data_IF_228387995288
#
_entry.id   IF_228387995288
#
_cell.length_a   1.000
_cell.length_b   1.000
_cell.length_c   1.000
_cell.angle_alpha   90.00
_cell.angle_beta   90.00
_cell.angle_gamma   90.00
#
_symmetry.space_group_name_H-M   'P 1'
#
loop_
_entity.id
_entity.type
_entity.pdbx_description
1 polymer ?
#
# COMPACT_ATOMS: atom_id res chain seq x y z
N UNK A 1 -33.72 -20.73 13.59
CA UNK A 1 -33.96 -19.91 12.33
C UNK A 1 -33.79 -18.37 12.59
N UNK A 2 -33.87 -17.38 12.47
CA UNK A 2 -34.25 -16.47 12.36
C UNK A 2 -32.55 -15.40 12.56
N UNK A 3 -32.53 -15.89 14.22
CA UNK A 3 -31.05 -15.59 14.29
C UNK A 3 -29.20 -16.14 13.76
N UNK A 4 -30.14 -17.33 12.77
CA UNK A 4 -28.60 -18.29 12.83
C UNK A 4 -29.04 -17.42 11.17
N UNK A 5 -29.98 -17.48 10.54
CA UNK A 5 -29.76 -16.79 8.97
C UNK A 5 -29.17 -15.24 9.21
N UNK A 6 -29.04 -14.25 10.45
CA UNK A 6 -28.28 -13.11 10.63
C UNK A 6 -27.12 -13.45 10.53
N UNK A 7 -26.76 -14.29 11.30
CA UNK A 7 -25.03 -14.66 12.02
C UNK A 7 -24.39 -15.42 10.54
N UNK A 8 -25.12 -15.75 9.32
CA UNK A 8 -24.55 -16.66 8.40
C UNK A 8 -24.32 -15.40 7.02
N UNK A 9 -25.36 -14.42 7.49
CA UNK A 9 -25.31 -13.03 6.34
C UNK A 9 -23.93 -12.45 7.06
N UNK A 10 -23.60 -11.86 8.07
CA UNK A 10 -22.36 -11.21 9.02
C UNK A 10 -21.43 -11.82 8.08
N UNK A 11 -21.27 -13.24 8.61
CA UNK A 11 -20.41 -13.99 8.44
C UNK A 11 -19.98 -13.94 5.99
N UNK A 12 -20.91 -13.84 5.81
CA UNK A 12 -20.92 -13.91 4.40
C UNK A 12 -20.40 -12.29 3.89
N UNK A 13 -20.94 -11.01 4.64
CA UNK A 13 -20.06 -9.74 4.43
C UNK A 13 -18.62 -9.79 5.44
N UNK A 14 -17.76 -10.48 6.12
CA UNK A 14 -16.88 -10.45 7.07
C UNK A 14 -15.82 -11.11 5.49
N UNK A 15 -16.37 -12.29 5.38
CA UNK A 15 -15.83 -12.98 3.86
C UNK A 15 -15.61 -12.18 2.79
N UNK A 16 -16.35 -12.05 2.29
CA UNK A 16 -16.00 -11.13 1.20
C UNK A 16 -15.55 -9.09 1.37
N UNK A 17 -15.70 -8.85 2.68
CA UNK A 17 -15.00 -7.91 3.26
C UNK A 17 -13.28 -8.64 2.99
N UNK A 18 -12.92 -9.51 3.90
CA UNK A 18 -11.79 -10.34 3.84
C UNK A 18 -11.30 -10.61 2.54
N UNK A 19 -11.97 -11.05 1.23
CA UNK A 19 -11.29 -11.47 0.48
C UNK A 19 -11.35 -9.90 -0.79
N UNK A 20 -11.63 -8.89 -0.29
CA UNK A 20 -11.46 -7.38 -1.18
C UNK A 20 -11.12 -7.22 -0.65
N UNK A 21 -10.28 -6.86 0.98
CA UNK A 21 -8.99 -6.60 1.32
C UNK A 21 -8.09 -7.10 1.14
N UNK A 22 -8.16 -8.50 0.73
CA UNK A 22 -6.75 -9.32 0.14
C UNK A 22 -6.38 -9.45 -1.32
N UNK A 23 -7.66 -9.11 -1.95
CA UNK A 23 -7.79 -8.94 -3.24
C UNK A 23 -6.86 -6.91 -3.56
N UNK A 24 -7.52 -6.42 -3.24
CA UNK A 24 -6.70 -4.93 -2.81
C UNK A 24 -5.11 -4.82 -2.49
N UNK A 25 -4.78 -5.64 -1.76
CA UNK A 25 -3.54 -5.70 -1.34
C UNK A 25 -2.47 -6.89 -1.44
N UNK A 26 -2.64 -7.31 -2.66
CA UNK A 26 -2.21 -8.28 -4.04
C UNK A 26 -1.38 -7.58 -4.84
N UNK A 27 -1.91 -6.45 -5.46
CA UNK A 27 -1.70 -6.01 -6.49
C UNK A 27 -0.37 -5.69 -6.58
N UNK A 28 0.28 -5.08 -5.50
CA UNK A 28 1.77 -4.63 -6.04
C UNK A 28 2.55 -6.10 -5.79
N UNK A 29 2.56 -6.74 -5.28
CA UNK A 29 3.57 -7.98 -5.21
C UNK A 29 3.55 -8.58 -7.10
N UNK A 30 3.02 -8.20 -8.07
CA UNK A 30 2.84 -8.80 -9.25
C UNK A 30 3.97 -7.30 -10.18
N UNK A 31 3.73 -6.00 -9.30
CA UNK A 31 4.71 -4.76 -10.39
C UNK A 31 5.81 -5.22 -9.64
N UNK A 32 6.82 -4.96 -11.04
CA UNK A 32 8.64 -4.62 -10.60
C UNK A 32 8.65 -3.58 -10.03
N UNK A 33 9.79 -4.07 -9.20
CA UNK A 33 10.17 -2.99 -7.71
C UNK A 33 10.44 -1.64 -8.31
N UNK A 34 10.89 -1.41 -9.66
CA UNK A 34 11.17 -0.18 -10.32
C UNK A 34 9.62 0.98 -10.43
N UNK A 35 9.07 -0.11 -11.06
CA UNK A 35 7.53 0.59 -11.77
C UNK A 35 6.88 0.97 -10.15
N UNK A 36 6.74 0.02 -8.88
CA UNK A 36 6.19 0.37 -7.74
C UNK A 36 6.76 1.48 -7.12
N UNK A 37 8.12 1.62 -7.14
CA UNK A 37 8.74 3.06 -6.64
C UNK A 37 8.37 4.24 -7.34
N UNK A 38 8.27 4.24 -8.48
CA UNK A 38 7.77 5.51 -9.42
C UNK A 38 5.87 5.36 -8.94
N UNK A 39 5.47 4.87 -8.93
CA UNK A 39 3.79 5.13 -8.46
C UNK A 39 4.10 5.06 -6.98
N UNK A 40 4.43 4.77 -6.09
CA UNK A 40 5.02 5.62 -4.88
C UNK A 40 5.12 6.61 -4.43
N UNK A 41 5.90 7.60 -5.59
CA UNK A 41 6.72 8.63 -6.04
C UNK A 41 5.36 9.42 -6.01
N UNK A 42 4.66 9.28 -7.23
CA UNK A 42 3.40 9.75 -7.85
C UNK A 42 2.30 10.04 -6.84
N UNK A 43 2.04 8.47 -6.12
CA UNK A 43 0.79 9.11 -4.80
C UNK A 43 1.02 10.12 -3.88
N UNK A 44 2.38 10.00 -3.32
CA UNK A 44 2.97 10.75 -2.55
C UNK A 44 2.84 11.81 -3.06
N UNK A 45 3.08 12.51 -4.53
CA UNK A 45 2.68 14.07 -5.19
C UNK A 45 1.66 13.95 -4.73
N UNK A 46 0.70 13.39 -5.00
CA UNK A 46 -0.90 13.52 -5.38
C UNK A 46 -1.39 13.88 -3.64
N UNK A 47 -0.95 12.99 -3.07
CA UNK A 47 -0.94 12.94 -1.37
C UNK A 47 -0.76 15.01 -0.94
N UNK A 48 0.71 15.22 -1.15
CA UNK A 48 0.76 16.29 -1.05
C UNK A 48 -0.35 17.67 -1.73
N UNK A 49 -0.86 17.38 -2.95
CA UNK A 49 -1.82 18.59 -3.09
C UNK A 49 -3.62 18.36 -2.87
N UNK A 50 -3.90 17.53 -1.80
CA UNK A 50 -4.83 16.82 -1.50
C UNK A 50 -5.01 18.08 -0.22
N UNK A 51 -6.64 18.83 0.51
CA UNK A 51 -6.31 19.47 1.39
C UNK A 51 -6.13 18.28 2.63
N UNK A 52 -5.49 18.69 3.71
CA UNK A 52 -5.16 18.74 4.34
C UNK A 52 -6.19 17.18 5.67
N UNK A 53 -7.42 17.97 5.45
CA UNK A 53 -8.19 16.83 5.98
C UNK A 53 -7.94 15.97 5.54
N UNK A 54 -8.02 15.54 4.42
CA UNK A 54 -7.72 13.86 3.64
C UNK A 54 -6.44 13.45 3.65
N UNK A 55 -5.17 13.77 4.00
CA UNK A 55 -3.95 13.90 3.85
C UNK A 55 -3.94 12.38 4.88
N UNK A 56 -3.90 12.86 5.86
CA UNK A 56 -3.93 11.39 7.08
C UNK A 56 -4.36 10.13 6.61
N UNK A 57 -5.55 9.94 6.12
CA UNK A 57 -6.27 8.51 5.95
C UNK A 57 -5.27 8.08 4.78
N UNK A 58 -5.00 9.06 3.86
CA UNK A 58 -4.28 8.93 2.10
C UNK A 58 -2.31 8.39 2.40
N UNK A 59 -2.09 9.18 4.03
CA UNK A 59 -0.55 8.83 3.80
C UNK A 59 -0.19 7.37 5.13
N UNK A 60 -1.13 7.18 5.30
CA UNK A 60 -1.20 5.97 6.43
C UNK A 60 -1.21 4.93 5.56
N UNK A 61 -2.14 4.74 4.29
CA UNK A 61 -2.25 3.60 3.23
C UNK A 61 -1.05 3.79 2.36
N UNK A 62 -0.76 5.17 1.78
CA UNK A 62 0.58 5.12 1.20
C UNK A 62 1.74 4.45 1.72
N UNK A 63 1.73 5.03 3.41
CA UNK A 63 2.85 3.71 4.22
C UNK A 63 3.07 2.43 3.92
N UNK A 64 1.29 1.87 4.53
CA UNK A 64 1.75 0.52 4.22
C UNK A 64 2.26 0.38 2.74
N UNK A 65 2.01 0.64 1.73
CA UNK A 65 2.35 0.06 0.64
C UNK A 65 4.19 0.45 0.35
N UNK A 66 4.20 1.48 1.03
CA UNK A 66 6.58 1.54 1.30
C UNK A 66 6.62 0.87 1.90
N UNK A 67 6.20 0.30 2.95
CA UNK A 67 6.46 -0.86 3.75
C UNK A 67 7.10 -1.91 3.40
N UNK A 68 5.92 -2.19 2.30
CA UNK A 68 5.60 -3.70 1.42
C UNK A 68 6.86 -3.20 0.43
N UNK A 69 7.25 -2.25 -0.07
CA UNK A 69 8.25 -1.91 -1.26
C UNK A 69 9.38 -1.61 -0.53
N UNK A 70 9.81 -1.39 0.36
CA UNK A 70 11.08 -1.82 2.07
C UNK A 70 11.50 -3.31 1.91
N UNK A 71 10.29 -4.04 2.35
CA UNK A 71 10.79 -5.20 2.53
C UNK A 71 10.73 -6.08 1.37
N UNK A 72 10.39 -5.85 -0.03
CA UNK A 72 10.91 -6.54 -1.13
C UNK A 72 12.30 -5.86 -1.63
N UNK A 73 12.30 -4.99 -1.61
CA UNK A 73 13.66 -4.09 -1.80
C UNK A 73 14.59 -5.10 -0.95
N UNK A 74 14.58 -5.17 0.77
CA UNK A 74 15.65 -6.17 0.98
C UNK A 74 15.70 -7.49 0.68
N UNK A 75 14.61 -8.04 0.18
CA UNK A 75 14.38 -9.22 0.17
C UNK A 75 15.19 -9.82 -1.27
N UNK A 76 14.93 -8.73 -2.16
CA UNK A 76 15.76 -8.56 -3.66
C UNK A 76 17.00 -8.85 -3.56
N UNK A 77 17.92 -8.44 -2.06
CA UNK A 77 19.34 -8.34 -1.76
C UNK A 77 19.86 -6.92 -2.67
N UNK A 78 19.07 -6.32 -3.40
CA UNK A 78 19.02 -5.04 -4.24
C UNK A 78 19.88 -4.36 -3.47
N UNK A 79 21.00 -3.80 -3.07
CA UNK A 79 22.20 -2.59 -2.73
C UNK A 79 21.09 -1.65 -3.18
N UNK A 80 20.52 -0.47 -2.28
CA UNK A 80 20.40 0.69 -2.48
C UNK A 80 21.20 1.31 -3.43
N UNK A 81 21.37 1.64 -4.59
CA UNK A 81 21.93 2.94 -5.63
C UNK A 81 22.56 3.53 -4.60
N UNK A 82 24.33 3.52 -4.15
CA UNK A 82 24.75 4.54 -3.98
C UNK A 82 24.26 5.58 -4.81
N UNK A 83 23.78 6.71 -4.11
CA UNK A 83 23.24 8.21 -4.34
C UNK A 83 24.58 9.01 -3.91
N UNK A 84 25.99 8.91 -4.25
CA UNK A 84 26.73 9.89 -4.31
C UNK A 84 25.97 10.85 -4.33
N UNK A 85 25.56 11.80 -3.75
CA UNK A 85 24.78 12.99 -3.41
C UNK A 85 26.25 13.73 -2.93
N UNK A 86 27.68 14.09 -4.12
CA UNK A 86 28.00 15.36 -3.17
C UNK A 86 27.33 16.56 -3.13
N UNK A 87 27.83 17.03 -1.62
CA UNK A 87 26.70 18.49 -1.45
C UNK A 87 27.79 19.43 -1.78
N UNK A 88 27.30 20.03 -3.08
CA UNK A 88 28.54 21.01 -3.66
C UNK A 88 27.86 22.43 -2.63
N UNK A 89 29.11 22.91 -2.21
CA UNK A 89 28.98 24.27 -1.42
C UNK A 89 29.02 25.23 -1.83
#
# INVERSE_FOLDING_TARGET
MQFEVLIVIVFLFLSIFALYKACNERCDDDIPLEELAMILLSDYRAILKMPINLRVDAMEEWKGRFDAYCNRLDASGAKPPEFNIQLIK
#
